data_IF_536883077023
#
_entry.id   IF_536883077023
#
_cell.length_a   1.000
_cell.length_b   1.000
_cell.length_c   1.000
_cell.angle_alpha   90.00
_cell.angle_beta   90.00
_cell.angle_gamma   90.00
#
_symmetry.space_group_name_H-M   'P 1'
#
loop_
_entity.id
_entity.type
_entity.pdbx_description
1 polymer ?
#
# COMPACT_ATOMS: atom_id res chain seq x y z
N UNK A 1 -1.19 -7.18 -19.33
CA UNK A 1 -0.77 -8.47 -18.80
C UNK A 1 -1.73 -9.66 -19.61
N UNK A 2 -1.04 -10.42 -20.92
CA UNK A 2 -1.72 -11.16 -21.26
C UNK A 2 -1.16 -12.69 -20.36
N UNK A 3 -1.80 -13.96 -20.38
CA UNK A 3 -1.43 -15.48 -20.08
C UNK A 3 -0.64 -16.36 -20.76
N UNK A 4 -0.71 -15.63 -22.14
CA UNK A 4 0.44 -16.03 -23.08
C UNK A 4 2.22 -15.28 -23.44
N UNK A 5 1.74 -14.37 -22.84
CA UNK A 5 3.43 -13.78 -22.76
C UNK A 5 3.73 -12.98 -21.27
N UNK A 6 3.32 -14.17 -20.11
CA UNK A 6 3.51 -13.62 -19.10
C UNK A 6 3.78 -12.26 -18.58
N UNK A 7 4.69 -11.94 -17.42
CA UNK A 7 4.74 -11.21 -17.02
C UNK A 7 5.85 -9.63 -17.80
N UNK A 8 5.86 -8.43 -17.74
CA UNK A 8 6.63 -7.99 -18.45
C UNK A 8 8.16 -7.41 -17.47
N UNK A 9 9.65 -7.77 -18.18
CA UNK A 9 10.63 -7.24 -16.98
C UNK A 9 11.20 -6.03 -17.58
N UNK A 10 10.28 -5.61 -17.94
CA UNK A 10 10.90 -3.79 -19.28
C UNK A 10 9.92 -2.95 -19.04
N UNK A 11 10.02 -2.08 -18.65
CA UNK A 11 9.12 -0.63 -19.60
C UNK A 11 9.91 0.07 -20.74
N UNK A 12 8.73 0.11 -21.28
CA UNK A 12 9.05 0.93 -22.69
C UNK A 12 8.99 2.26 -22.42
N UNK A 13 9.33 2.99 -23.27
CA UNK A 13 9.89 4.71 -23.71
C UNK A 13 9.95 4.90 -25.25
N UNK A 14 9.12 5.27 -25.99
CA UNK A 14 9.16 5.15 -27.16
C UNK A 14 9.55 4.33 -27.55
N UNK A 15 10.58 3.94 -28.60
CA UNK A 15 11.11 2.59 -29.09
C UNK A 15 11.83 2.11 -28.18
N UNK A 16 12.21 2.28 -26.93
CA UNK A 16 13.45 1.81 -26.52
C UNK A 16 12.76 0.93 -24.76
N UNK A 17 13.30 -0.29 -24.68
CA UNK A 17 12.71 -0.99 -23.54
C UNK A 17 14.04 -1.11 -22.46
N UNK A 18 13.37 -0.72 -21.40
CA UNK A 18 14.45 -0.22 -20.00
C UNK A 18 14.04 -1.36 -19.29
N UNK A 19 15.40 -2.55 -18.69
CA UNK A 19 15.09 -3.27 -17.91
C UNK A 19 14.35 -2.82 -16.26
N UNK A 20 14.04 -3.46 -15.36
CA UNK A 20 13.43 -3.06 -14.04
C UNK A 20 13.30 -4.43 -13.37
N UNK A 21 13.36 -3.64 -12.21
CA UNK A 21 13.56 -4.91 -11.29
C UNK A 21 11.97 -5.29 -10.74
N UNK A 22 11.71 -6.47 -10.96
CA UNK A 22 10.60 -7.34 -11.42
C UNK A 22 10.30 -7.67 -9.63
N UNK A 23 11.53 -8.12 -8.48
CA UNK A 23 11.02 -8.79 -7.49
C UNK A 23 10.30 -7.94 -6.81
N UNK A 24 9.37 -8.69 -6.18
CA UNK A 24 8.11 -7.64 -5.47
C UNK A 24 8.90 -7.00 -4.05
N UNK A 25 9.77 -7.65 -3.13
CA UNK A 25 10.10 -7.12 -2.08
C UNK A 25 11.20 -5.82 -2.29
N UNK A 26 11.60 -5.59 -3.62
CA UNK A 26 11.95 -3.87 -4.54
C UNK A 26 10.70 -2.90 -4.17
N UNK A 27 9.59 -3.50 -4.83
CA UNK A 27 8.19 -2.81 -5.12
C UNK A 27 7.95 -2.61 -3.31
N UNK A 28 7.95 -3.42 -2.56
CA UNK A 28 7.56 -2.96 -1.20
C UNK A 28 8.82 -2.25 -0.73
N UNK A 29 9.93 -1.90 -0.90
CA UNK A 29 10.91 -1.14 -0.46
C UNK A 29 10.62 0.19 -1.48
N UNK A 30 9.78 0.35 -2.46
CA UNK A 30 9.56 1.94 -3.19
C UNK A 30 8.19 2.27 -2.44
N UNK A 31 7.06 1.31 -1.98
CA UNK A 31 5.98 1.63 -1.30
C UNK A 31 6.78 2.50 0.03
N UNK A 32 7.55 1.61 0.66
CA UNK A 32 8.39 2.22 1.88
C UNK A 32 8.85 3.54 1.46
N UNK A 33 9.38 3.96 0.62
CA UNK A 33 9.40 5.00 0.34
C UNK A 33 8.99 6.34 -0.13
N UNK A 34 8.11 5.79 -0.83
CA UNK A 34 7.09 7.05 -0.90
C UNK A 34 6.17 7.31 0.12
N UNK A 35 6.09 6.58 1.51
CA UNK A 35 5.39 6.55 2.41
C UNK A 35 6.17 7.17 3.58
N UNK A 36 7.55 7.68 3.43
CA UNK A 36 8.52 8.12 4.02
C UNK A 36 8.42 9.52 4.08
N UNK A 37 8.80 10.40 5.15
CA UNK A 37 9.12 11.96 5.48
C UNK A 37 10.36 12.15 4.32
N UNK A 38 10.99 11.59 3.69
CA UNK A 38 12.14 12.48 2.82
C UNK A 38 11.10 13.29 1.65
N UNK A 39 12.47 14.08 1.00
CA UNK A 39 11.98 15.08 0.57
C UNK A 39 12.09 14.58 -0.63
N UNK A 40 11.04 15.42 -1.71
CA UNK A 40 10.80 14.84 -3.12
C UNK A 40 12.01 14.18 -3.94
N UNK A 41 12.76 14.97 -3.96
CA UNK A 41 13.94 14.41 -5.08
C UNK A 41 14.41 13.56 -4.73
N UNK A 42 14.82 13.34 -2.88
CA UNK A 42 14.97 11.75 -2.33
C UNK A 42 14.41 10.37 -2.58
N UNK A 43 12.93 10.96 -2.30
CA UNK A 43 12.21 9.62 -2.76
C UNK A 43 12.60 9.59 -4.58
N UNK A 44 12.76 10.52 -5.39
CA UNK A 44 12.88 10.67 -6.91
C UNK A 44 14.07 9.50 -7.10
N UNK A 45 14.92 9.95 -6.21
CA UNK A 45 16.18 9.45 -6.33
C UNK A 45 16.16 7.94 -5.86
N UNK A 46 15.98 7.31 -4.58
CA UNK A 46 15.60 6.34 -3.96
C UNK A 46 14.94 5.13 -4.86
N UNK A 47 13.70 5.75 -5.43
CA UNK A 47 12.76 4.86 -6.25
C UNK A 47 13.78 4.44 -7.66
N UNK A 48 14.02 5.47 -8.19
CA UNK A 48 14.72 5.22 -9.43
C UNK A 48 15.94 4.42 -9.33
N UNK A 49 16.86 4.39 -8.52
CA UNK A 49 17.61 3.55 -7.90
C UNK A 49 17.61 1.99 -7.49
N UNK A 50 16.18 1.96 -6.67
CA UNK A 50 15.59 0.75 -6.22
C UNK A 50 15.20 -0.16 -8.00
N UNK A 51 14.42 0.34 -8.87
CA UNK A 51 13.85 0.22 -9.66
C UNK A 51 14.69 -0.20 -10.75
N UNK A 52 15.66 0.36 -11.54
CA UNK A 52 16.32 0.67 -12.70
C UNK A 52 17.53 0.08 -12.71
N UNK A 53 17.92 -0.95 -13.14
CA UNK A 53 19.57 -1.31 -13.61
C UNK A 53 20.28 -0.35 -14.19
N UNK A 54 19.33 0.10 -14.97
CA UNK A 54 20.16 1.76 -16.59
C UNK A 54 18.43 2.10 -16.26
N UNK A 55 19.30 3.39 -15.92
CA UNK A 55 17.90 5.13 -16.29
C UNK A 55 17.91 4.87 -17.76
N UNK A 56 16.63 5.44 -18.29
CA UNK A 56 16.07 6.13 -18.70
C UNK A 56 16.20 7.72 -19.49
N UNK A 57 16.86 7.86 -20.11
CA UNK A 57 17.52 9.32 -20.13
C UNK A 57 16.31 10.67 -19.65
N UNK A 58 15.30 10.23 -19.62
CA UNK A 58 14.24 11.47 -18.80
C UNK A 58 14.02 10.96 -17.63
N UNK A 59 14.54 12.11 -16.56
CA UNK A 59 13.97 11.88 -15.06
C UNK A 59 12.17 11.80 -14.69
N UNK A 60 11.84 12.63 -15.14
CA UNK A 60 10.42 12.21 -15.20
C UNK A 60 9.49 11.71 -15.90
N UNK A 61 10.03 10.86 -16.84
CA UNK A 61 9.28 10.00 -17.40
C UNK A 61 9.73 8.47 -16.72
N UNK A 62 11.33 8.24 -16.62
CA UNK A 62 11.73 7.36 -15.63
C UNK A 62 10.57 6.92 -14.37
N UNK A 63 10.26 8.15 -13.63
CA UNK A 63 9.79 7.61 -12.57
C UNK A 63 8.04 7.91 -13.02
N UNK A 64 7.83 7.94 -13.64
CA UNK A 64 6.30 7.92 -14.30
C UNK A 64 5.99 6.59 -15.13
N UNK A 65 6.80 6.02 -15.64
CA UNK A 65 6.82 4.70 -15.97
C UNK A 65 7.23 3.37 -14.72
N UNK A 66 8.19 4.12 -13.43
CA UNK A 66 7.83 3.18 -12.10
C UNK A 66 6.38 3.45 -11.55
N UNK A 67 5.83 4.43 -11.70
CA UNK A 67 4.70 4.54 -10.87
C UNK A 67 3.59 4.05 -11.43
N UNK A 68 3.82 3.02 -12.90
CA UNK A 68 2.88 3.05 -14.01
C UNK A 68 2.81 1.84 -13.71
N UNK A 69 4.20 0.87 -13.25
CA UNK A 69 4.36 -0.59 -13.06
C UNK A 69 4.08 -0.60 -11.92
N UNK A 70 4.24 0.21 -10.76
CA UNK A 70 3.37 -0.39 -9.35
C UNK A 70 2.65 -0.37 -9.18
N UNK A 71 1.69 0.84 -9.80
CA UNK A 71 0.22 0.35 -9.61
C UNK A 71 -0.18 -0.63 -10.26
N UNK A 72 0.45 -1.56 -11.10
CA UNK A 72 -0.04 -3.06 -11.89
C UNK A 72 -1.14 -2.44 -13.25
N UNK A 73 -1.00 -1.10 -13.57
CA UNK A 73 -2.14 -0.52 -14.47
C UNK A 73 -3.34 -0.07 -14.19
N UNK A 74 -3.62 0.13 -13.36
CA UNK A 74 -4.51 0.39 -11.73
C UNK A 74 -4.42 1.94 -11.71
N UNK A 75 -5.89 2.30 -12.36
CA UNK A 75 -5.45 3.82 -12.08
C UNK A 75 -6.04 3.91 -10.54
N UNK A 76 -5.17 4.86 -9.75
CA UNK A 76 -5.34 5.15 -8.49
C UNK A 76 -6.69 6.04 -7.93
N UNK A 77 -7.66 4.98 -7.56
CA UNK A 77 -8.93 5.51 -7.22
C UNK A 77 -8.67 6.54 -5.47
N UNK A 78 -8.57 8.04 -5.98
CA UNK A 78 -8.20 8.26 -4.92
C UNK A 78 -9.51 8.77 -4.05
N UNK A 79 -9.36 8.38 -2.77
CA UNK A 79 -10.55 8.94 -1.74
C UNK A 79 -10.97 8.01 -0.30
N UNK A 80 -10.21 6.49 -0.90
CA UNK A 80 -10.13 5.39 0.09
C UNK A 80 -9.57 5.26 1.42
N UNK A 81 -10.22 4.89 2.13
CA UNK A 81 -9.41 4.59 3.62
C UNK A 81 -8.60 3.49 3.75
N UNK A 82 -7.17 4.21 4.16
CA UNK A 82 -6.55 3.23 4.58
C UNK A 82 -6.89 2.16 5.15
N UNK A 83 -6.73 0.85 4.37
CA UNK A 83 -7.50 -0.50 5.14
C UNK A 83 -6.04 -1.51 5.60
N UNK A 84 -4.61 -1.29 5.17
CA UNK A 84 -4.02 -2.06 4.98
C UNK A 84 -2.43 -1.21 5.27
N UNK A 85 -1.81 -1.77 5.74
CA UNK A 85 0.02 -1.09 5.31
C UNK A 85 0.88 -2.45 5.46
N UNK A 86 1.56 -2.57 3.58
CA UNK A 86 2.65 -4.00 3.69
C UNK A 86 3.80 -4.03 4.55
N UNK A 87 4.03 -3.13 5.54
CA UNK A 87 5.16 -3.04 6.57
C UNK A 87 4.17 -3.40 7.53
N UNK A 88 2.96 -3.12 8.33
CA UNK A 88 2.86 -2.82 9.41
C UNK A 88 2.08 -4.24 9.21
N UNK A 89 1.16 -4.78 8.55
CA UNK A 89 0.25 -6.16 8.33
C UNK A 89 1.51 -6.79 7.75
N UNK A 90 2.96 -7.01 7.30
CA UNK A 90 3.51 -7.73 6.68
C UNK A 90 3.86 -9.22 7.34
N UNK A 91 2.95 -9.20 8.54
CA UNK A 91 3.41 -11.10 9.40
C UNK A 91 2.10 -11.79 8.81
N UNK A 92 1.03 -11.00 9.13
CA UNK A 92 -0.34 -11.27 8.51
C UNK A 92 -0.86 -11.16 6.68
N UNK A 93 -0.25 -10.78 6.33
CA UNK A 93 0.42 -11.11 4.63
C UNK A 93 0.85 -12.22 4.60
N UNK A 94 2.26 -12.80 5.41
CA UNK A 94 3.14 -13.15 5.20
C UNK A 94 2.26 -15.03 5.48
N UNK A 95 1.88 -14.92 6.78
CA UNK A 95 0.44 -15.95 7.19
C UNK A 95 -0.53 -16.18 6.29
N UNK A 96 -1.32 -15.23 5.61
CA UNK A 96 -1.79 -15.62 4.52
C UNK A 96 -1.87 -16.22 3.24
N UNK A 97 -0.88 -15.62 2.61
CA UNK A 97 0.14 -16.51 1.46
C UNK A 97 0.36 -17.91 1.38
N UNK A 98 1.07 -18.11 2.68
CA UNK A 98 1.18 -19.41 3.27
C UNK A 98 -0.01 -20.22 3.61
N UNK A 99 -0.84 -19.58 3.81
CA UNK A 99 -2.00 -20.41 4.14
C UNK A 99 -3.10 -21.00 3.17
N UNK A 100 -3.03 -20.05 2.15
CA UNK A 100 -3.93 -19.90 0.99
C UNK A 100 -2.99 -20.44 -0.37
N UNK A 101 -1.85 -20.47 -0.50
CA UNK A 101 -0.99 -20.83 -1.59
C UNK A 101 -0.10 -21.46 -1.52
N UNK A 102 -0.03 -21.60 -0.48
CA UNK A 102 1.59 -22.32 0.34
C UNK A 102 2.81 -21.56 0.19
N UNK A 103 2.67 -20.30 -0.30
CA UNK A 103 4.09 -19.50 -0.65
C UNK A 103 4.33 -18.63 0.55
N UNK A 104 6.09 -18.99 0.77
CA UNK A 104 6.56 -18.72 1.36
C UNK A 104 7.46 -17.40 0.99
N UNK A 105 6.72 -16.01 1.40
CA UNK A 105 7.21 -14.85 0.66
C UNK A 105 8.14 -14.67 1.64
N UNK A 106 9.32 -15.04 2.61
CA UNK A 106 10.52 -15.48 2.43
C UNK A 106 11.58 -15.53 1.87
N UNK A 107 10.96 -16.83 1.16
CA UNK A 107 12.07 -17.80 0.20
C UNK A 107 11.90 -17.54 -1.16
N UNK A 108 10.36 -17.49 -1.40
CA UNK A 108 10.67 -17.51 -2.99
C UNK A 108 10.37 -16.21 -3.19
N UNK A 109 10.69 -16.23 -4.91
CA UNK A 109 10.74 -15.26 -5.62
C UNK A 109 9.61 -15.36 -6.44
N UNK A 110 8.90 -13.85 -6.66
CA UNK A 110 7.21 -13.56 -6.72
C UNK A 110 7.96 -12.12 -8.14
N UNK A 111 7.14 -11.91 -8.97
CA UNK A 111 6.75 -11.32 -9.78
C UNK A 111 6.21 -10.32 -8.92
N UNK A 112 6.37 -8.66 -9.27
CA UNK A 112 5.46 -7.67 -8.36
C UNK A 112 3.92 -7.58 -9.07
N UNK A 113 3.65 -8.19 -10.25
CA UNK A 113 2.39 -8.09 -10.62
C UNK A 113 1.60 -9.52 -10.29
N UNK A 114 2.52 -10.60 -10.03
CA UNK A 114 2.08 -12.07 -9.95
C UNK A 114 1.46 -11.93 -8.18
N UNK A 115 2.41 -10.83 -7.48
CA UNK A 115 2.48 -10.65 -6.07
C UNK A 115 0.87 -10.34 -5.55
N UNK A 116 0.51 -8.82 -7.07
CA UNK A 116 -0.28 -8.08 -6.47
C UNK A 116 -1.51 -8.60 -6.98
N UNK A 117 -1.17 -9.61 -8.04
CA UNK A 117 -2.78 -10.56 -8.58
C UNK A 117 -2.74 -11.63 -7.08
N UNK A 118 -2.21 -12.50 -6.88
CA UNK A 118 -2.47 -12.84 -5.77
C UNK A 118 -2.87 -12.10 -4.22
N UNK A 119 -1.99 -11.20 -3.62
CA UNK A 119 -2.69 -10.38 -2.75
C UNK A 119 -4.08 -9.92 -2.62
N UNK A 120 -4.48 -9.85 -4.50
CA UNK A 120 -5.84 -9.10 -4.39
C UNK A 120 -6.69 -10.35 -4.52
N UNK A 121 -6.48 -11.62 -4.72
CA UNK A 121 -7.25 -12.58 -4.42
C UNK A 121 -7.21 -13.43 -3.18
N UNK A 122 -6.49 -12.84 -2.14
CA UNK A 122 -6.92 -13.55 -0.72
C UNK A 122 -8.41 -13.50 -0.53
N UNK A 123 -8.57 -14.59 0.28
CA UNK A 123 -9.69 -14.96 0.51
C UNK A 123 -10.14 -14.87 2.31
N UNK A 124 -11.38 -14.61 1.71
CA UNK A 124 -12.30 -14.71 3.40
C UNK A 124 -11.84 -15.34 4.82
N UNK A 125 -10.93 -16.34 4.36
CA UNK A 125 -10.92 -17.09 5.75
C UNK A 125 -9.28 -16.94 6.07
N UNK A 126 -8.57 -16.26 5.64
CA UNK A 126 -7.49 -15.73 5.95
C UNK A 126 -7.50 -14.48 6.92
N UNK A 127 -6.71 -14.47 8.21
CA UNK A 127 -6.98 -13.52 9.46
C UNK A 127 -6.59 -12.03 8.46
N UNK A 128 -6.05 -11.80 7.52
CA UNK A 128 -5.35 -10.66 6.67
C UNK A 128 -6.78 -9.89 6.46
N UNK A 129 -7.61 -10.66 5.68
CA UNK A 129 -8.74 -10.28 4.91
C UNK A 129 -9.77 -10.14 6.24
N UNK A 130 -10.02 -11.03 7.24
CA UNK A 130 -10.79 -10.64 8.35
C UNK A 130 -10.35 -9.33 9.02
N UNK A 131 -9.22 -8.95 9.09
CA UNK A 131 -8.74 -7.64 9.63
C UNK A 131 -9.18 -6.28 9.01
N UNK A 132 -8.83 -6.42 7.46
CA UNK A 132 -9.47 -5.48 6.58
C UNK A 132 -10.40 -5.35 6.57
N UNK A 133 -11.46 -6.06 7.29
CA UNK A 133 -13.51 -6.13 6.91
C UNK A 133 -13.08 -5.53 8.69
N UNK A 134 -12.71 -5.88 9.63
CA UNK A 134 -12.63 -5.21 11.00
C UNK A 134 -12.56 -3.84 10.78
N UNK A 135 -11.00 -2.96 10.21
CA UNK A 135 -10.71 -1.95 10.10
C UNK A 135 -11.69 -0.74 9.21
N UNK A 136 -12.37 -1.16 7.77
CA UNK A 136 -13.33 -0.79 6.98
C UNK A 136 -14.63 -0.53 6.98
N UNK A 137 -14.97 -1.53 8.57
CA UNK A 137 -16.21 -1.54 9.00
C UNK A 137 -17.39 -0.25 9.27
N UNK A 138 -18.30 0.37 9.27
CA UNK A 138 -19.07 1.21 9.47
C UNK A 138 -19.91 0.70 10.84
N UNK A 139 -19.27 0.94 11.79
CA UNK A 139 -20.45 0.82 12.82
C UNK A 139 -21.72 1.68 12.95
N UNK A 140 -21.73 2.60 12.45
CA UNK A 140 -22.79 3.51 12.15
C UNK A 140 -24.38 2.56 12.04
N UNK A 141 -24.11 1.49 10.76
CA UNK A 141 -25.14 0.67 10.50
C UNK A 141 -25.06 -0.40 11.46
N UNK A 142 -24.33 -0.27 12.21
CA UNK A 142 -24.65 -1.58 13.57
C UNK A 142 -25.74 -0.99 14.70
N UNK A 143 -27.04 -1.63 14.81
CA UNK A 143 -28.35 -1.39 15.64
C UNK A 143 -28.03 -1.84 16.75
N UNK A 144 -27.24 -3.13 17.07
CA UNK A 144 -27.02 -3.74 18.35
C UNK A 144 -25.77 -3.10 19.11
N UNK A 145 -26.06 -2.13 20.11
CA UNK A 145 -25.60 -1.40 21.00
C UNK A 145 -23.88 -2.28 21.83
N UNK A 146 -24.44 -3.45 21.83
CA UNK A 146 -23.71 -4.20 22.85
C UNK A 146 -22.36 -5.02 21.31
N UNK A 147 -22.93 -5.34 20.64
CA UNK A 147 -22.15 -6.07 19.39
C UNK A 147 -21.41 -4.63 18.48
N UNK A 148 -21.76 -3.22 18.36
CA UNK A 148 -21.13 -1.99 18.11
C UNK A 148 -19.94 -1.88 19.06
N UNK A 149 -20.25 -2.08 20.49
CA UNK A 149 -19.17 -1.76 21.50
C UNK A 149 -17.78 -2.90 21.34
N UNK A 150 -17.91 -3.82 20.86
CA UNK A 150 -17.27 -5.24 20.95
C UNK A 150 -16.65 -4.64 19.41
N UNK A 151 -17.24 -4.95 18.92
CA UNK A 151 -16.59 -4.77 17.21
C UNK A 151 -16.01 -3.05 17.29
N UNK A 152 -16.51 -1.96 17.86
CA UNK A 152 -15.23 -1.13 18.11
C UNK A 152 -14.08 -1.04 18.86
N UNK A 153 -14.27 -2.31 19.89
CA UNK A 153 -12.99 -2.32 20.41
C UNK A 153 -12.07 -3.12 19.75
N UNK A 154 -12.46 -4.18 18.89
CA UNK A 154 -11.94 -5.05 18.09
C UNK A 154 -11.40 -4.32 16.87
N UNK A 155 -12.00 -3.33 16.23
CA UNK A 155 -11.42 -2.15 15.27
C UNK A 155 -10.21 -1.58 15.53
N UNK A 156 -10.36 -1.04 17.09
CA UNK A 156 -9.51 -0.62 17.79
C UNK A 156 -7.91 -1.04 17.93
N UNK A 157 -8.27 -2.49 18.24
CA UNK A 157 -7.10 -3.41 18.33
C UNK A 157 -6.57 -3.67 17.15
N UNK A 158 -7.06 -3.26 16.02
CA UNK A 158 -6.69 -3.57 14.55
C UNK A 158 -5.74 -2.48 13.83
N UNK A 159 -6.51 -1.07 14.42
CA UNK A 159 -6.29 -0.27 13.54
C UNK A 159 -4.79 -0.47 13.38
N UNK A 160 -4.40 0.56 11.96
CA UNK A 160 -3.19 1.21 11.59
C UNK A 160 -3.05 2.33 12.28
N UNK A 161 -1.54 2.06 13.09
CA UNK A 161 -0.59 3.64 13.18
C UNK A 161 -1.01 4.69 11.96
N UNK A 162 -1.13 5.64 12.57
CA UNK A 162 -1.31 6.85 11.96
C UNK A 162 0.26 6.97 11.13
N UNK A 163 0.08 7.60 9.84
CA UNK A 163 1.39 7.82 9.04
C UNK A 163 1.18 9.12 9.71
N UNK A 164 2.61 10.05 9.54
CA UNK A 164 3.10 11.23 9.96
C UNK A 164 2.45 12.54 9.31
N UNK A 165 1.93 11.82 8.41
CA UNK A 165 0.59 13.23 7.31
C UNK A 165 -0.43 13.42 8.72
N UNK A 166 -1.08 11.66 8.41
CA UNK A 166 -2.29 11.47 9.46
C UNK A 166 -1.86 12.16 10.42
N UNK A 167 -1.17 12.21 11.39
CA UNK A 167 -0.85 13.18 12.79
C UNK A 167 -0.84 14.19 12.66
N UNK A 168 -0.08 14.76 11.62
CA UNK A 168 -0.13 16.20 11.28
C UNK A 168 -1.37 16.76 10.76
N UNK A 169 -2.11 16.29 9.59
CA UNK A 169 -3.46 16.51 9.94
C UNK A 169 -4.37 16.99 11.35
N UNK A 170 -4.52 15.76 12.03
CA UNK A 170 -5.24 15.67 13.13
C UNK A 170 -4.56 16.80 13.94
N UNK A 171 -3.05 17.32 14.21
CA UNK A 171 -3.05 17.81 14.86
C UNK A 171 -2.98 19.16 14.82
N UNK A 172 -3.26 19.56 13.50
CA UNK A 172 -3.72 20.87 12.86
C UNK A 172 -5.06 21.13 13.16
N UNK A 173 -6.32 20.03 12.93
CA UNK A 173 -7.48 19.92 13.61
C UNK A 173 -7.81 20.36 14.76
N UNK A 174 -7.00 19.55 15.73
CA UNK A 174 -7.00 19.93 16.88
C UNK A 174 -6.94 21.09 17.23
N UNK A 175 -5.56 21.53 16.88
CA UNK A 175 -5.22 23.21 16.91
C UNK A 175 -6.55 24.26 16.53
N UNK A 176 -7.01 24.04 15.22
CA UNK A 176 -7.87 24.48 14.69
C UNK A 176 -9.03 24.59 15.54
N UNK A 177 -9.82 23.21 15.78
CA UNK A 177 -10.80 23.44 17.17
C UNK A 177 -11.04 23.58 18.57
N UNK A 178 -9.76 24.14 18.95
CA UNK A 178 -9.33 24.90 19.60
C UNK A 178 -9.99 26.46 20.00
N UNK A 179 -9.15 26.94 18.92
CA UNK A 179 -8.70 28.50 18.26
C UNK A 179 -10.89 28.66 18.29
N UNK A 180 -11.65 28.20 17.38
CA UNK A 180 -12.78 28.17 17.57
C UNK A 180 -14.00 27.97 18.46
N UNK A 181 -13.04 27.12 19.82
CA UNK A 181 -13.78 26.79 21.02
C UNK A 181 -13.42 27.65 22.18
N UNK A 182 -12.86 29.04 21.46
CA UNK A 182 -12.06 29.70 22.76
C UNK A 182 -12.52 31.09 22.71
N UNK A 183 -13.73 31.33 21.91
CA UNK A 183 -14.55 32.11 21.65
C UNK A 183 -15.81 32.65 22.16
N UNK A 184 -15.91 31.90 23.26
CA UNK A 184 -17.54 32.54 24.15
C UNK A 184 -16.83 32.89 26.00
N UNK A 185 -16.52 33.93 26.45
CA UNK A 185 -16.46 34.75 27.48
C UNK A 185 -16.61 36.52 27.23
#
# INVERSE_FOLDING_TARGET
>A
MCLITGFKNSVSSGSEDFPIRTDFRVWLLVDKVLKSDALAEEKIARVLGLVYTKLPQSFGESLSLAIDFYAGGKKKESGGERLFDFEYDSKLILAAFRQQYNINLLTENLHWHEFLALFSALGEETLFIKVIKVRGMDLSKIKDSDRRRELSKLKKAYALPYTKQEERENEELILSLKKDGGGEK
#
